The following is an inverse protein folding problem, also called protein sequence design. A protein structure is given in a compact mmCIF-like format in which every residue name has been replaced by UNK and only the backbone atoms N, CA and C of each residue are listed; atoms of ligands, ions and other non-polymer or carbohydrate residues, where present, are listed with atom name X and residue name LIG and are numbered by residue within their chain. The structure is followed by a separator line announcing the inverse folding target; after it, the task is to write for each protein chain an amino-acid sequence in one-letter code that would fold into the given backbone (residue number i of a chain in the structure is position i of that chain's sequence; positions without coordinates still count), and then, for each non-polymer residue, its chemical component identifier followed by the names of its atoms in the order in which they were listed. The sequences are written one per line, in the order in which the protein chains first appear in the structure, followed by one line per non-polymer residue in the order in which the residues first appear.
data_IF_085715877470
#
_entry.id   IF_085715877470
#
_cell.length_a   1.000
_cell.length_b   1.000
_cell.length_c   1.000
_cell.angle_alpha   90.00
_cell.angle_beta   90.00
_cell.angle_gamma   90.00
#
_symmetry.space_group_name_H-M   'P 1'
#
loop_
_entity.id
_entity.type
_entity.pdbx_description
1 polymer ?
#
# COMPACT_ATOMS: atom_id res chain seq x y z
N UNK A 1 -11.39 -0.71 10.31
CA UNK A 1 -12.15 0.13 9.85
C UNK A 1 -10.82 1.43 9.49
N UNK A 2 -9.95 1.78 10.53
CA UNK A 2 -8.89 2.91 10.03
C UNK A 2 -7.99 3.01 8.98
N UNK A 3 -7.53 1.85 8.57
CA UNK A 3 -6.68 1.35 7.40
C UNK A 3 -7.85 1.56 5.89
N UNK A 4 -9.20 1.53 5.83
CA UNK A 4 -10.10 1.87 4.87
C UNK A 4 -10.28 3.33 5.00
N UNK A 5 -10.44 4.23 5.81
CA UNK A 5 -10.56 5.30 6.15
C UNK A 5 -9.64 6.19 5.57
N UNK A 6 -8.51 5.34 5.92
CA UNK A 6 -6.99 5.97 5.32
C UNK A 6 -6.78 5.91 4.11
N UNK A 7 -7.04 5.12 3.34
CA UNK A 7 -6.97 5.20 1.70
C UNK A 7 -8.04 5.52 1.28
N UNK A 8 -9.17 5.54 1.92
CA UNK A 8 -10.12 6.05 1.03
C UNK A 8 -9.47 7.92 0.80
N UNK A 9 -9.25 8.04 2.44
CA UNK A 9 -8.65 9.78 2.12
C UNK A 9 -7.78 10.05 1.47
N UNK A 10 -6.39 9.47 1.18
CA UNK A 10 -5.92 8.96 -0.01
C UNK A 10 -6.41 9.22 -1.28
N UNK A 11 -7.19 8.47 -1.76
CA UNK A 11 -7.58 8.75 -2.79
C UNK A 11 -9.03 10.15 -3.22
N UNK A 12 -9.40 10.24 -1.81
CA UNK A 12 -10.14 11.91 -2.32
C UNK A 12 -9.18 12.84 -2.12
N UNK A 13 -8.29 12.34 -1.42
CA UNK A 13 -7.42 14.25 -1.66
C UNK A 13 -6.88 13.85 -2.51
N UNK A 14 -6.36 13.07 -3.70
CA UNK A 14 -5.97 13.03 -5.30
C UNK A 14 -7.05 13.72 -5.83
N UNK A 15 -8.06 13.47 -5.66
CA UNK A 15 -9.23 13.68 -6.36
C UNK A 15 -9.92 14.83 -6.32
N UNK A 16 -9.58 15.68 -5.08
CA UNK A 16 -10.24 17.04 -4.79
C UNK A 16 -9.69 17.77 -5.45
N UNK A 17 -8.13 17.98 -6.21
CA UNK A 17 -8.18 18.99 -6.66
C UNK A 17 -6.85 18.17 -7.71
N UNK A 18 -7.27 17.43 -8.95
CA UNK A 18 -6.54 16.93 -9.99
C UNK A 18 -5.42 17.51 -10.67
N UNK A 19 -5.73 19.06 -10.86
CA UNK A 19 -4.48 19.84 -11.51
C UNK A 19 -3.39 20.35 -10.43
N UNK A 20 -3.83 20.28 -9.59
CA UNK A 20 -2.84 20.42 -7.88
C UNK A 20 -2.16 19.55 -7.97
N UNK A 21 -2.66 18.13 -7.86
CA UNK A 21 -1.74 16.91 -7.76
C UNK A 21 -1.13 16.94 -8.79
N UNK A 22 -1.41 16.54 -10.02
CA UNK A 22 -1.01 16.99 -11.37
C UNK A 22 0.33 17.25 -11.46
N UNK A 23 0.25 18.40 -10.83
CA UNK A 23 1.63 19.35 -11.27
C UNK A 23 2.29 19.23 -9.84
N UNK A 24 1.92 18.96 -8.71
CA UNK A 24 2.99 17.75 -7.69
C UNK A 24 3.70 16.55 -7.94
N UNK A 25 3.36 15.77 -8.70
CA UNK A 25 3.88 15.26 -9.35
C UNK A 25 4.96 15.40 -10.78
N UNK A 26 4.30 16.06 -11.45
CA UNK A 26 4.98 16.15 -12.51
C UNK A 26 6.33 17.45 -12.33
N UNK A 27 6.52 18.15 -11.20
CA UNK A 27 7.26 18.82 -11.19
C UNK A 27 8.13 18.31 -9.20
N UNK A 28 7.73 17.47 -8.70
CA UNK A 28 8.49 16.74 -7.85
C UNK A 28 10.02 16.45 -7.82
N UNK A 29 10.09 16.40 -9.19
CA UNK A 29 11.45 16.18 -9.52
C UNK A 29 12.68 17.50 -10.01
N UNK A 30 11.20 19.07 -10.43
CA UNK A 30 11.46 19.69 -11.29
C UNK A 30 11.68 20.96 -10.03
N UNK A 31 10.78 20.64 -8.95
CA UNK A 31 10.74 21.92 -7.77
C UNK A 31 12.11 21.91 -6.75
N UNK A 32 12.94 20.74 -6.86
CA UNK A 32 14.57 20.89 -6.22
C UNK A 32 14.33 19.95 -4.60
N UNK A 33 15.68 19.87 -4.58
CA UNK A 33 15.46 18.58 -3.32
C UNK A 33 14.98 18.85 -2.09
N UNK A 34 14.44 20.15 -1.75
CA UNK A 34 13.97 20.48 -0.76
C UNK A 34 12.39 20.16 -0.95
N UNK A 35 11.32 20.36 -2.11
CA UNK A 35 10.13 19.44 -2.67
C UNK A 35 10.18 18.05 -2.52
N UNK A 36 11.18 17.40 -2.97
CA UNK A 36 11.35 16.00 -2.85
C UNK A 36 11.81 15.41 -1.75
N UNK A 37 12.87 15.94 -0.91
CA UNK A 37 12.56 15.56 0.42
C UNK A 37 11.53 16.05 1.26
N UNK A 38 10.73 16.47 0.98
CA UNK A 38 9.23 16.73 1.93
C UNK A 38 8.27 16.14 1.62
N UNK A 39 8.39 15.71 0.12
CA UNK A 39 7.22 14.56 -0.55
C UNK A 39 7.58 13.40 0.07
N UNK A 40 8.92 13.16 -0.38
CA UNK A 40 9.14 11.68 0.58
C UNK A 40 9.46 11.08 1.72
N UNK A 41 9.31 12.33 2.51
CA UNK A 41 8.96 12.71 4.20
C UNK A 41 7.53 12.04 4.43
N UNK A 42 6.39 12.50 3.52
CA UNK A 42 5.27 12.67 3.47
C UNK A 42 4.75 11.07 3.05
N UNK A 43 5.39 10.44 2.07
CA UNK A 43 5.71 9.26 1.77
C UNK A 43 5.89 8.02 2.79
N UNK A 44 7.28 8.20 3.20
CA UNK A 44 7.70 7.65 4.07
C UNK A 44 6.95 7.39 5.52
N UNK A 45 6.12 8.48 5.88
CA UNK A 45 5.59 8.39 7.09
C UNK A 45 4.26 7.79 7.35
N UNK A 46 3.60 7.93 5.75
CA UNK A 46 2.19 6.87 4.89
C UNK A 46 2.60 5.81 4.94
N UNK A 47 3.90 4.78 4.42
CA UNK A 47 4.55 4.24 4.79
C UNK A 47 4.70 3.37 5.92
N UNK A 48 4.99 4.26 7.11
CA UNK A 48 5.29 3.71 8.64
C UNK A 48 3.43 3.73 9.17
N UNK A 49 2.98 4.46 8.70
CA UNK A 49 1.22 3.84 9.50
C UNK A 49 1.00 2.59 8.81
N UNK A 50 1.46 2.02 7.80
CA UNK A 50 0.85 1.14 7.23
C UNK A 50 1.43 0.22 7.72
N UNK A 51 2.77 0.24 8.04
CA UNK A 51 3.79 -0.99 8.68
C UNK A 51 3.17 -1.30 10.06
N UNK A 52 2.75 -0.23 11.03
CA UNK A 52 2.52 -0.52 11.97
C UNK A 52 0.91 -1.24 12.18
N UNK A 53 0.16 -0.83 11.01
CA UNK A 53 -0.78 -1.90 10.89
C UNK A 53 -0.97 -3.28 10.59
N UNK A 54 0.34 -3.86 9.78
CA UNK A 54 0.75 -4.81 9.79
C UNK A 54 0.99 -5.49 10.53
N UNK A 55 2.30 -5.08 11.47
CA UNK A 55 2.93 -5.86 12.64
C UNK A 55 2.05 -5.77 13.74
N UNK A 56 1.07 -5.08 14.30
CA UNK A 56 -0.13 -5.42 14.95
C UNK A 56 -0.82 -6.65 14.17
N UNK A 57 -1.26 -6.45 12.93
CA UNK A 57 -1.59 -7.54 12.60
C UNK A 57 -1.20 -9.00 12.67
N UNK A 58 0.09 -8.94 12.27
CA UNK A 58 0.84 -10.28 12.02
C UNK A 58 0.60 -10.81 13.76
N UNK A 59 1.21 -9.77 14.93
CA UNK A 59 1.02 -10.76 15.86
C UNK A 59 -0.08 -11.18 16.61
N UNK A 60 -1.42 -10.06 15.75
CA UNK A 60 -2.51 -11.04 16.38
C UNK A 60 -2.51 -12.88 15.02
N UNK A 61 -2.11 -12.80 14.19
CA UNK A 61 -2.22 -13.94 13.34
C UNK A 61 -3.30 -13.63 12.14
N UNK A 62 -3.62 -12.59 11.86
CA UNK A 62 -4.73 -12.33 10.98
C UNK A 62 -3.43 -11.84 9.24
N UNK A 63 -2.30 -11.63 9.46
CA UNK A 63 -1.95 -11.43 8.53
C UNK A 63 -0.79 -12.63 8.41
N UNK A 64 -0.32 -12.59 6.98
CA UNK A 64 0.84 -13.66 6.76
C UNK A 64 2.26 -13.10 7.41
N UNK A 65 3.16 -13.76 7.84
CA UNK A 65 3.96 -13.67 8.59
C UNK A 65 5.17 -13.44 7.64
N UNK A 66 5.42 -11.92 6.97
CA UNK A 66 6.41 -11.54 5.44
C UNK A 66 7.17 -10.25 6.27
N UNK A 67 8.04 -9.73 6.23
CA UNK A 67 8.70 -8.68 6.13
C UNK A 67 7.95 -7.11 6.22
N UNK A 68 7.44 -6.53 7.82
CA UNK A 68 6.30 -5.65 7.64
C UNK A 68 6.20 -4.58 6.52
N UNK A 69 8.16 -4.22 6.85
CA UNK A 69 8.14 -2.84 5.76
C UNK A 69 8.02 -3.17 4.30
N UNK A 70 7.95 -4.54 3.86
CA UNK A 70 7.79 -4.78 2.46
C UNK A 70 6.54 -4.80 1.78
N UNK A 71 6.05 -5.48 2.93
CA UNK A 71 4.09 -5.23 2.74
C UNK A 71 3.69 -3.97 2.70
N UNK A 72 4.31 -3.40 3.59
CA UNK A 72 3.86 -1.97 3.62
C UNK A 72 4.14 -0.86 2.81
N UNK A 73 5.57 -1.01 1.47
CA UNK A 73 5.56 -0.57 0.38
C UNK A 73 5.28 -0.98 -0.57
N UNK A 74 4.79 -2.29 -1.08
CA UNK A 74 3.59 -2.60 -1.61
C UNK A 74 2.08 -2.26 -1.67
N UNK A 75 2.15 -2.32 -0.53
CA UNK A 75 0.54 -1.29 -0.27
C UNK A 75 0.34 0.06 -0.94
N UNK A 76 1.46 0.59 -0.30
CA UNK A 76 1.65 1.91 -0.63
C UNK A 76 1.71 1.98 -2.19
N UNK A 77 2.57 1.35 -2.80
CA UNK A 77 2.75 1.39 -4.30
C UNK A 77 1.08 1.23 -5.01
N UNK A 78 0.90 0.32 -4.75
CA UNK A 78 -0.67 -0.14 -4.98
C UNK A 78 -1.62 0.88 -4.92
N UNK A 79 -1.62 1.77 -3.97
CA UNK A 79 -2.31 2.93 -3.71
C UNK A 79 -2.13 3.92 -4.72
N UNK A 80 -0.95 4.18 -4.69
CA UNK A 80 -0.03 4.95 -5.59
C UNK A 80 -0.50 5.42 -6.84
N UNK A 81 -0.41 3.92 -7.29
CA UNK A 81 -0.51 3.42 -8.79
C UNK A 81 -1.80 3.91 -9.57
N UNK A 82 -2.91 3.31 -8.24
CA UNK A 82 -4.33 3.37 -8.24
C UNK A 82 -4.67 5.17 -8.36
N UNK A 83 -4.19 6.05 -7.70
CA UNK A 83 -4.73 7.79 -7.08
C UNK A 83 -3.79 8.15 -8.43
N UNK A 84 -2.58 7.71 -8.82
CA UNK A 84 -2.57 8.21 -10.18
C UNK A 84 -2.90 7.97 -11.31
N UNK A 85 -3.26 7.03 -11.93
CA UNK A 85 -4.40 6.41 -12.77
C UNK A 85 -5.61 6.91 -13.08
N UNK A 86 -6.24 7.35 -11.47
CA UNK A 86 -7.52 8.30 -11.29
C UNK A 86 -7.31 9.75 -11.51
N UNK A 87 -5.88 10.18 -12.01
CA UNK A 87 -5.73 11.75 -12.08
C UNK A 87 -5.83 11.95 -13.20
N UNK A 88 -5.99 10.77 -14.54
CA UNK A 88 -6.06 11.14 -16.12
C UNK A 88 -7.07 10.35 -16.63
N UNK A 89 -7.78 9.42 -15.89
CA UNK A 89 -8.87 8.42 -16.42
C UNK A 89 -10.17 8.03 -15.56
N UNK A 90 -11.33 8.82 -16.04
CA UNK A 90 -12.65 8.54 -14.84
C UNK A 90 -12.69 7.47 -15.45
N UNK A 91 -12.12 5.86 -14.00
CA UNK A 91 -13.23 4.47 -14.12
C UNK A 91 -14.55 4.19 -14.08
N UNK A 92 -15.11 5.22 -13.92
CA UNK A 92 -16.78 5.63 -13.47
C UNK A 92 -17.01 4.80 -11.96
N UNK A 93 -16.00 5.08 -11.09
CA UNK A 93 -15.57 3.96 -9.53
C UNK A 93 -15.42 5.28 -8.42
N UNK A 94 -16.01 5.42 -7.80
CA UNK A 94 -16.31 6.10 -6.63
C UNK A 94 -14.64 5.94 -5.57
N UNK A 95 -14.42 6.53 -4.95
CA UNK A 95 -12.78 6.92 -4.41
C UNK A 95 -13.33 5.77 -2.93
N UNK A 96 -14.57 5.76 -2.35
CA UNK A 96 -15.22 4.50 -1.35
C UNK A 96 -15.11 3.11 -2.14
N UNK A 97 -15.58 2.94 -3.40
CA UNK A 97 -15.37 1.89 -4.06
C UNK A 97 -14.02 1.15 -4.14
N UNK A 98 -13.18 2.03 -5.00
CA UNK A 98 -12.11 1.66 -5.21
C UNK A 98 -10.91 1.31 -3.69
N UNK A 99 -10.98 2.19 -2.59
CA UNK A 99 -10.53 1.52 -1.16
C UNK A 99 -11.17 0.53 -1.23
N UNK A 100 -12.47 0.17 -0.72
CA UNK A 100 -13.13 -1.32 -0.52
C UNK A 100 -12.53 -2.42 -1.50
N UNK A 101 -12.47 -1.88 -2.52
CA UNK A 101 -11.59 -3.22 -3.70
C UNK A 101 -9.97 -3.48 -2.89
N UNK A 102 -9.43 -2.33 -2.73
CA UNK A 102 -7.76 -2.32 -2.40
C UNK A 102 -7.61 -3.04 -0.98
N UNK A 103 -8.54 -2.56 0.16
CA UNK A 103 -8.60 -3.40 1.38
C UNK A 103 -8.71 -4.92 1.42
N UNK A 104 -10.18 -5.41 0.41
CA UNK A 104 -10.45 -6.42 0.41
C UNK A 104 -9.42 -7.65 -0.10
N UNK A 105 -9.03 -6.93 -1.26
CA UNK A 105 -7.94 -7.60 -1.94
C UNK A 105 -6.65 -7.80 -0.98
N UNK A 106 -6.21 -6.92 -0.12
CA UNK A 106 -5.44 -6.85 0.50
C UNK A 106 -5.41 -7.39 1.65
N UNK A 107 -6.11 -7.60 2.58
CA UNK A 107 -6.64 -8.37 3.37
C UNK A 107 -6.84 -10.18 3.57
N UNK A 108 -7.27 -10.16 1.98
CA UNK A 108 -7.76 -11.66 1.39
C UNK A 108 -6.41 -12.18 1.17
N UNK A 109 -5.35 -11.33 -0.12
CA UNK A 109 -4.28 -11.68 0.11
C UNK A 109 -3.33 -11.75 0.66
N UNK A 110 -3.37 -11.01 2.10
CA UNK A 110 -2.73 -11.19 3.15
C UNK A 110 -3.00 -11.96 4.57
N UNK A 111 -4.13 -12.71 4.05
CA UNK A 111 -4.64 -13.72 4.82
C UNK A 111 -3.42 -15.20 5.03
N UNK A 112 -3.14 -15.59 6.23
CA UNK A 112 -1.89 -17.06 6.37
C UNK A 112 -3.06 -17.54 5.42
N UNK A 113 -2.18 -18.84 4.61
CA UNK A 113 -2.89 -19.80 3.88
C UNK A 113 -2.51 -21.00 4.96
N UNK A 114 -3.39 -21.83 5.07
CA UNK A 114 -3.35 -23.08 5.44
C UNK A 114 -2.09 -24.30 4.49
N UNK A 115 -1.03 -24.72 5.02
CA UNK A 115 -0.63 -25.83 4.47
C UNK A 115 -1.40 -26.59 4.20
N UNK A 116 -1.32 -27.83 3.46
CA UNK A 116 -2.09 -29.25 3.26
C UNK A 116 -2.31 -29.85 4.11
N UNK A 117 -1.50 -30.11 5.73
CA UNK A 117 -1.57 -30.20 6.96
C UNK A 117 -2.15 -29.63 8.05
N UNK A 118 -3.19 -28.26 7.62
CA UNK A 118 -3.47 -27.46 8.19
C UNK A 118 -2.75 -26.55 9.05
N UNK A 119 -1.78 -26.28 8.99
CA UNK A 119 -0.32 -25.09 9.55
C UNK A 119 -0.09 -24.11 8.87
N UNK A 120 -0.04 -23.09 9.64
CA UNK A 120 0.18 -21.90 9.00
C UNK A 120 1.77 -21.89 8.39
N UNK A 121 2.16 -21.52 7.20
CA UNK A 121 3.12 -21.30 6.32
C UNK A 121 4.34 -20.76 7.58
N UNK A 122 5.63 -21.17 7.53
CA UNK A 122 6.36 -19.99 8.09
C UNK A 122 6.81 -19.31 7.52
N UNK A 123 7.57 -17.89 7.90
CA UNK A 123 8.29 -16.60 7.81
C UNK A 123 9.69 -17.57 6.12
N UNK A 124 10.36 -18.42 6.53
CA UNK A 124 11.45 -18.75 6.29
C UNK A 124 10.97 -19.70 4.94
N UNK A 125 10.12 -20.03 4.61
CA UNK A 125 9.45 -20.83 3.62
C UNK A 125 9.81 -20.09 1.78
N UNK A 126 9.84 -18.74 2.31
CA UNK A 126 10.14 -17.83 0.94
C UNK A 126 11.58 -18.01 0.73
N UNK A 127 12.68 -18.68 1.36
CA UNK A 127 14.02 -18.92 1.45
C UNK A 127 14.78 -20.64 0.81
N UNK A 128 14.37 -20.44 -0.26
CA UNK A 128 15.50 -21.69 -0.83
C UNK A 128 14.78 -21.73 -2.50
N UNK A 129 15.51 -20.68 -3.29
CA UNK A 129 15.69 -21.07 -4.27
C UNK A 129 17.39 -20.82 -4.80
N UNK A 130 17.89 -20.27 -3.76
CA UNK A 130 19.78 -20.74 -4.04
C UNK A 130 19.81 -21.87 -4.07
N UNK A 131 19.79 -22.82 -4.54
CA UNK A 131 20.68 -24.15 -5.55
C UNK A 131 20.23 -24.30 -6.70
N UNK A 132 21.82 -24.06 -7.59
CA UNK A 132 22.48 -24.67 -8.62
C UNK A 132 22.10 -23.81 -9.79
N UNK A 133 22.82 -23.08 -10.18
CA UNK A 133 23.51 -22.73 -11.38
C UNK A 133 25.08 -22.72 -11.10
#
# INVERSE_FOLDING_TARGET
MLFRAGVQATFEFFEADKATVKLLFRDAHALGDRFEKHLGGIYERFIDDIETFIVAAQERGEVVAAPPRMVAYTLAALVGQLAHRRLSTDDGVTAAQVADFVVSLVLDGLRPRPEPDGRVAPIDSYVSHRRRL
#
